data_IF_643059808505
#
_entry.id   IF_643059808505
#
_cell.length_a   1.000
_cell.length_b   1.000
_cell.length_c   1.000
_cell.angle_alpha   90.00
_cell.angle_beta   90.00
_cell.angle_gamma   90.00
#
_symmetry.space_group_name_H-M   'P 1'
#
loop_
_entity.id
_entity.type
_entity.pdbx_description
1 polymer ?
#
# COMPACT_ATOMS: atom_id res chain seq x y z
N UNK A 1 -4.47 6.98 -29.42
CA UNK A 1 -4.24 5.84 -28.87
C UNK A 1 -4.97 5.36 -27.72
N UNK A 2 -5.07 4.12 -27.56
CA UNK A 2 -5.63 3.47 -26.65
C UNK A 2 -4.93 3.13 -25.56
N UNK A 3 -5.10 4.10 -24.46
CA UNK A 3 -4.48 3.49 -23.11
C UNK A 3 -4.33 2.42 -22.52
N UNK A 4 -3.63 1.42 -22.42
CA UNK A 4 -3.46 0.01 -21.74
C UNK A 4 -4.42 0.23 -20.91
N UNK A 5 -5.52 -0.25 -20.35
CA UNK A 5 -6.14 -0.64 -18.80
C UNK A 5 -5.17 -0.84 -17.67
N UNK A 6 -4.19 -1.89 -18.08
CA UNK A 6 -3.04 -1.93 -17.32
C UNK A 6 -2.46 -0.71 -16.89
N UNK A 7 -1.77 0.11 -17.24
CA UNK A 7 -1.10 1.18 -17.23
C UNK A 7 -1.90 2.27 -16.48
N UNK A 8 -3.16 2.44 -16.87
CA UNK A 8 -3.83 3.30 -15.78
C UNK A 8 -3.97 2.65 -14.61
N UNK A 9 -4.77 1.20 -14.56
CA UNK A 9 -4.58 0.93 -12.74
C UNK A 9 -2.77 0.79 -12.53
N UNK A 10 -1.92 0.25 -13.32
CA UNK A 10 -1.00 0.26 -11.97
C UNK A 10 -0.66 1.65 -11.86
N UNK A 11 -0.54 3.20 -12.63
CA UNK A 11 -0.38 4.22 -12.42
C UNK A 11 -1.47 4.82 -11.18
N UNK A 12 -2.45 4.20 -11.14
CA UNK A 12 -3.64 4.56 -9.82
C UNK A 12 -3.13 3.92 -8.68
N UNK A 13 -2.44 2.65 -8.87
CA UNK A 13 -1.85 2.00 -7.64
C UNK A 13 -1.24 3.02 -7.01
N UNK A 14 -0.14 3.45 -7.78
CA UNK A 14 1.51 3.75 -7.19
C UNK A 14 1.64 4.98 -6.98
N UNK A 15 -0.17 6.08 -7.41
CA UNK A 15 -0.22 7.31 -7.28
C UNK A 15 -0.68 7.36 -5.89
N UNK A 16 -2.03 6.76 -5.19
CA UNK A 16 -2.58 6.48 -4.04
C UNK A 16 -1.57 6.00 -3.01
N UNK A 17 -0.64 5.09 -3.37
CA UNK A 17 0.59 4.60 -2.72
C UNK A 17 1.83 5.74 -2.30
N UNK A 18 1.98 6.71 -3.00
CA UNK A 18 2.75 7.49 -2.95
C UNK A 18 2.03 8.61 -1.95
N UNK A 19 0.80 8.82 -1.97
CA UNK A 19 0.06 9.23 -1.06
C UNK A 19 -0.25 9.12 0.35
N UNK A 20 0.17 8.03 0.41
CA UNK A 20 -0.47 7.37 1.39
C UNK A 20 0.47 7.19 2.08
N UNK A 21 2.16 7.31 1.33
CA UNK A 21 3.19 6.46 2.26
C UNK A 21 3.78 8.46 2.94
N UNK A 22 3.71 9.62 1.72
CA UNK A 22 3.71 11.02 2.08
C UNK A 22 2.84 11.33 3.39
N UNK A 23 1.82 10.90 3.70
CA UNK A 23 0.48 11.22 4.34
C UNK A 23 0.80 10.23 6.42
N UNK A 24 1.34 9.45 6.12
CA UNK A 24 1.98 8.64 6.85
C UNK A 24 3.04 9.50 7.45
N UNK A 25 4.29 9.19 6.59
CA UNK A 25 5.52 10.16 7.21
C UNK A 25 4.75 11.69 7.78
N UNK A 26 4.39 12.15 6.94
CA UNK A 26 4.01 13.71 7.48
C UNK A 26 3.15 13.62 8.72
N UNK A 27 2.01 12.66 9.23
CA UNK A 27 0.90 12.84 10.11
C UNK A 27 2.01 12.55 11.78
N UNK A 28 3.00 11.16 11.58
CA UNK A 28 3.54 10.67 12.34
C UNK A 28 5.22 11.72 12.88
N UNK A 29 5.28 12.84 11.67
CA UNK A 29 6.59 13.14 12.03
C UNK A 29 5.85 14.51 12.95
N UNK A 30 4.79 14.96 13.05
CA UNK A 30 3.92 15.44 13.81
C UNK A 30 3.00 15.34 15.20
N UNK A 31 3.82 13.81 15.13
CA UNK A 31 3.41 13.42 16.75
C UNK A 31 3.82 13.72 17.68
N UNK A 32 2.96 13.93 18.37
CA UNK A 32 3.06 15.02 19.88
C UNK A 32 2.98 14.22 21.45
N UNK A 33 2.95 13.11 21.53
CA UNK A 33 2.95 11.89 22.22
C UNK A 33 4.19 11.19 22.17
N UNK A 34 4.90 10.79 23.35
CA UNK A 34 5.70 9.17 23.27
C UNK A 34 4.92 7.77 22.57
N UNK A 35 3.64 7.97 23.25
CA UNK A 35 2.67 6.97 22.31
C UNK A 35 2.55 7.02 21.11
N UNK A 36 2.33 8.19 20.68
CA UNK A 36 1.94 8.55 19.52
C UNK A 36 2.91 8.42 18.46
N UNK A 37 4.56 8.97 18.62
CA UNK A 37 5.96 8.48 18.05
C UNK A 37 5.87 7.00 17.75
N UNK A 38 5.64 6.69 19.01
CA UNK A 38 6.11 4.99 19.26
C UNK A 38 5.22 3.59 18.27
N UNK A 39 3.98 4.56 18.10
CA UNK A 39 2.63 3.72 17.44
C UNK A 39 3.42 4.01 15.57
N UNK A 40 3.71 5.31 15.96
CA UNK A 40 3.82 6.11 14.14
C UNK A 40 5.29 5.25 13.79
N UNK A 41 6.10 4.95 14.52
CA UNK A 41 7.02 4.04 13.51
C UNK A 41 6.69 2.31 13.47
N UNK A 42 6.03 2.11 13.80
CA UNK A 42 5.16 0.79 13.38
C UNK A 42 4.41 1.49 12.26
N UNK A 43 3.84 2.29 11.85
CA UNK A 43 2.85 2.86 10.61
C UNK A 43 3.96 3.28 9.71
N UNK A 44 5.02 3.65 10.11
CA UNK A 44 6.26 4.23 9.08
C UNK A 44 6.90 2.92 8.69
N UNK A 45 7.35 1.97 8.92
CA UNK A 45 7.87 0.79 8.84
C UNK A 45 7.20 0.25 8.09
N UNK A 46 5.47 -0.04 8.15
CA UNK A 46 4.45 -1.00 7.53
C UNK A 46 4.57 -0.27 6.26
N UNK A 47 4.52 1.10 6.24
CA UNK A 47 4.02 1.56 4.91
C UNK A 47 5.50 2.12 3.65
N UNK A 48 6.64 2.26 4.68
CA UNK A 48 8.04 1.86 3.87
C UNK A 48 8.07 0.20 2.88
N UNK A 49 7.97 -0.86 4.03
CA UNK A 49 7.75 -1.99 3.19
C UNK A 49 6.80 -2.03 2.19
N UNK A 50 5.52 -1.71 2.51
CA UNK A 50 4.93 -1.51 0.90
C UNK A 50 5.20 -0.86 0.40
N UNK A 51 5.68 0.31 0.06
CA UNK A 51 5.96 1.15 -0.31
C UNK A 51 7.22 0.64 -1.74
N UNK A 52 7.84 0.14 -1.14
CA UNK A 52 9.17 -0.82 -1.28
C UNK A 52 9.04 -2.07 -2.47
N UNK A 53 8.03 -3.06 -1.82
CA UNK A 53 7.30 -4.10 -2.28
C UNK A 53 6.74 -3.71 -3.97
N UNK A 54 5.53 -2.59 -3.59
CA UNK A 54 5.19 -2.18 -5.19
C UNK A 54 6.51 -1.70 -5.89
N UNK A 55 7.14 -0.68 -5.86
CA UNK A 55 7.73 -0.18 -6.38
C UNK A 55 8.97 -1.54 -7.07
N UNK A 56 9.42 -2.02 -6.31
CA UNK A 56 9.94 -3.72 -7.08
C UNK A 56 8.77 -4.31 -8.05
N UNK A 57 7.68 -4.61 -7.42
CA UNK A 57 6.43 -5.30 -8.10
C UNK A 57 6.44 -4.72 -9.71
N UNK A 58 6.51 -3.37 -9.75
CA UNK A 58 6.43 -2.05 -10.65
C UNK A 58 7.45 -2.26 -11.63
N UNK A 59 8.30 -3.04 -11.92
CA UNK A 59 9.65 -2.72 -12.34
C UNK A 59 9.85 -2.95 -13.57
N UNK A 60 9.33 -4.03 -13.96
CA UNK A 60 9.00 -4.61 -15.52
C UNK A 60 7.21 -5.64 -15.78
N UNK A 61 6.80 -5.64 -16.90
CA UNK A 61 5.85 -6.29 -17.19
C UNK A 61 6.96 -8.06 -16.86
N UNK A 62 5.78 -8.86 -16.65
CA UNK A 62 6.28 -10.24 -16.40
C UNK A 62 6.31 -10.63 -17.43
N UNK A 63 7.50 -11.41 -17.99
CA UNK A 63 7.73 -12.23 -18.99
C UNK A 63 8.21 -13.74 -18.87
N UNK A 64 8.24 -14.01 -17.57
CA UNK A 64 8.71 -15.59 -17.24
C UNK A 64 7.47 -15.99 -15.87
N UNK A 65 7.73 -17.35 -15.61
CA UNK A 65 6.39 -17.68 -14.53
C UNK A 65 7.20 -16.95 -13.30
N UNK A 66 8.94 -16.86 -13.32
CA UNK A 66 9.72 -16.96 -11.98
C UNK A 66 9.38 -14.96 -12.39
N UNK A 67 9.28 -14.41 -12.90
CA UNK A 67 9.39 -12.81 -12.48
C UNK A 67 7.81 -12.33 -12.63
N UNK A 68 6.50 -13.40 -12.78
CA UNK A 68 5.21 -13.28 -12.11
C UNK A 68 5.22 -13.47 -10.45
N UNK A 69 5.87 -14.83 -10.17
CA UNK A 69 5.61 -15.22 -9.15
C UNK A 69 6.60 -14.05 -8.10
N UNK A 70 7.15 -13.31 -8.68
CA UNK A 70 8.31 -12.89 -7.55
C UNK A 70 6.94 -11.32 -7.62
N UNK A 71 6.62 -10.67 -8.74
CA UNK A 71 5.47 -9.79 -8.78
C UNK A 71 4.68 -9.76 -7.93
N UNK A 72 3.41 -11.24 -7.73
CA UNK A 72 2.93 -11.82 -6.71
C UNK A 72 3.54 -11.73 -5.39
N UNK A 73 4.28 -11.83 -5.30
CA UNK A 73 4.71 -12.03 -3.94
C UNK A 73 4.59 -10.38 -3.09
N UNK A 74 4.92 -9.83 -4.32
CA UNK A 74 5.93 -8.54 -3.71
C UNK A 74 4.20 -7.64 -3.46
N UNK A 75 3.19 -7.83 -4.33
CA UNK A 75 2.51 -7.34 -3.71
C UNK A 75 1.03 -7.67 -2.68
N UNK A 76 1.59 -9.14 -2.83
CA UNK A 76 0.79 -9.63 -1.31
C UNK A 76 1.41 -8.83 -0.14
N UNK A 77 2.78 -8.90 0.08
CA UNK A 77 3.54 -8.79 0.80
C UNK A 77 3.12 -6.77 1.31
N UNK A 78 3.13 -6.35 0.23
CA UNK A 78 2.28 -4.82 0.01
C UNK A 78 0.75 -4.93 0.83
N UNK A 79 0.05 -5.67 0.24
CA UNK A 79 -1.64 -6.05 1.69
C UNK A 79 -1.35 -6.35 2.44
N UNK A 80 -0.35 -7.43 2.95
CA UNK A 80 -0.01 -7.26 4.64
C UNK A 80 0.10 -6.35 5.29
N UNK A 81 0.82 -5.65 4.64
CA UNK A 81 1.98 -4.43 5.68
C UNK A 81 0.58 -3.51 5.56
N UNK A 82 -0.02 -3.21 4.99
CA UNK A 82 -1.15 -2.10 4.40
C UNK A 82 -1.92 -2.73 5.38
N UNK A 83 -2.63 -3.96 5.47
CA UNK A 83 -3.51 -4.12 6.71
C UNK A 83 -3.49 -4.22 7.81
N UNK A 84 -1.95 -4.37 8.16
CA UNK A 84 -1.03 -4.16 9.56
C UNK A 84 -1.48 -2.87 10.40
N UNK A 85 -1.39 -1.83 8.65
CA UNK A 85 -1.62 -0.58 8.97
C UNK A 85 -3.50 -0.47 9.52
N UNK A 86 -4.19 -0.72 8.99
CA UNK A 86 -5.42 -0.52 9.04
C UNK A 86 -5.62 -1.40 10.47
N UNK A 87 -4.97 -2.13 10.82
CA UNK A 87 -5.02 -2.82 12.64
C UNK A 87 -5.27 -2.09 13.68
N UNK A 88 -3.78 -1.44 13.41
CA UNK A 88 -2.98 -0.21 14.16
C UNK A 88 -4.10 0.73 14.24
N UNK A 89 -4.54 1.75 13.31
CA UNK A 89 -5.21 2.41 13.10
C UNK A 89 -6.98 2.24 14.12
N UNK A 90 -7.11 0.74 13.89
CA UNK A 90 -8.70 0.71 13.89
C UNK A 90 -8.39 0.46 15.70
N UNK A 91 -7.27 -0.29 15.83
CA UNK A 91 -7.31 -1.17 17.28
C UNK A 91 -6.85 0.17 18.42
N UNK A 92 -6.14 1.17 17.85
CA UNK A 92 -5.61 2.23 18.85
C UNK A 92 -6.29 3.57 18.27
N UNK A 93 -6.88 3.58 17.70
CA UNK A 93 -7.23 5.08 17.35
C UNK A 93 -8.26 6.22 18.26
N UNK A 94 -8.60 5.41 19.56
CA UNK A 94 -8.90 5.49 20.85
C UNK A 94 -7.70 6.57 21.90
N UNK A 95 -6.57 5.83 21.97
CA UNK A 95 -4.97 6.16 22.14
C UNK A 95 -4.07 6.97 21.68
N UNK A 96 -4.41 7.35 20.17
CA UNK A 96 -4.15 7.98 19.50
C UNK A 96 -4.62 9.44 19.59
N UNK A 97 -3.54 10.56 19.59
CA UNK A 97 -3.99 12.10 19.60
C UNK A 97 -3.95 12.56 18.46
N UNK A 98 -4.38 11.88 16.95
CA UNK A 98 -4.58 11.96 15.79
C UNK A 98 -6.32 12.63 15.83
N UNK A 99 -6.45 13.81 15.03
CA UNK A 99 -7.83 14.02 14.92
C UNK A 99 -8.84 12.91 14.45
N UNK A 100 -10.35 12.53 14.60
CA UNK A 100 -11.04 11.52 13.78
C UNK A 100 -11.06 11.86 12.60
N UNK A 101 -10.48 12.96 12.25
CA UNK A 101 -10.26 13.62 10.71
C UNK A 101 -9.34 13.15 10.13
N UNK A 102 -8.22 13.27 10.63
CA UNK A 102 -6.49 12.66 10.27
C UNK A 102 -6.80 10.84 10.06
N UNK A 103 -7.50 10.31 10.97
CA UNK A 103 -7.78 9.09 11.50
C UNK A 103 -8.41 8.64 10.14
N UNK A 104 -9.62 9.32 9.94
CA UNK A 104 -10.53 8.76 8.70
C UNK A 104 -10.23 9.54 7.28
N UNK A 105 -9.20 10.45 7.30
CA UNK A 105 -8.14 10.60 5.72
C UNK A 105 -7.43 9.53 5.75
N UNK A 106 -6.58 8.62 6.95
CA UNK A 106 -5.46 8.10 6.54
C UNK A 106 -6.11 6.39 6.64
N UNK A 107 -7.41 6.03 6.88
CA UNK A 107 -8.10 4.67 6.85
C UNK A 107 -8.53 4.62 5.05
N UNK A 108 -9.34 6.28 4.51
CA UNK A 108 -9.81 6.37 3.35
C UNK A 108 -8.27 5.81 2.19
N UNK A 109 -7.07 6.05 2.36
CA UNK A 109 -6.30 5.96 1.61
C UNK A 109 -5.52 4.99 1.89
N UNK A 110 -5.71 4.02 3.06
CA UNK A 110 -5.57 2.35 2.90
C UNK A 110 -6.30 1.63 2.15
N UNK A 111 -7.86 2.04 2.55
CA UNK A 111 -8.69 1.38 1.51
C UNK A 111 -8.68 1.37 0.41
N UNK A 112 -8.79 2.24 -0.19
CA UNK A 112 -8.43 2.93 -1.64
C UNK A 112 -7.09 1.67 -1.94
N UNK A 113 -6.07 1.96 -1.32
CA UNK A 113 -4.63 0.87 -1.64
C UNK A 113 -5.03 -0.33 -2.18
N UNK A 114 -6.08 -0.96 -1.23
CA UNK A 114 -6.48 -2.78 -0.67
C UNK A 114 -6.71 -2.86 -1.85
N UNK A 115 -8.12 -1.94 -2.25
CA UNK A 115 -9.10 -2.19 -3.63
C UNK A 115 -8.21 -2.27 -4.62
N UNK A 116 -7.37 -1.27 -5.00
CA UNK A 116 -6.46 -1.39 -5.84
C UNK A 116 -5.53 -2.54 -6.25
N UNK A 117 -5.00 -2.84 -5.25
CA UNK A 117 -4.21 -3.57 -5.44
C UNK A 117 -4.79 -5.11 -5.33
N UNK A 118 -5.96 -5.16 -4.74
CA UNK A 118 -6.84 -6.51 -5.16
C UNK A 118 -7.60 -6.57 -6.58
N UNK A 119 -7.49 -5.97 -7.02
CA UNK A 119 -7.95 -5.24 -8.86
C UNK A 119 -6.67 -6.42 -9.62
N UNK A 120 -5.23 -5.32 -9.24
CA UNK A 120 -4.02 -5.74 -9.98
C UNK A 120 -3.58 -7.10 -9.61
N UNK A 121 -3.75 -7.63 -8.82
CA UNK A 121 -3.58 -9.33 -8.53
C UNK A 121 -4.67 -9.80 -9.33
N UNK A 122 -6.15 -9.59 -9.30
CA UNK A 122 -7.32 -10.27 -10.06
C UNK A 122 -6.59 -10.08 -11.60
N UNK A 123 -6.30 -8.75 -12.14
CA UNK A 123 -5.70 -8.57 -13.30
C UNK A 123 -4.27 -9.25 -13.82
N UNK A 124 -3.30 -9.48 -12.50
CA UNK A 124 -2.21 -10.11 -13.16
C UNK A 124 -2.60 -11.50 -13.35
N UNK A 125 -3.40 -12.58 -12.25
CA UNK A 125 -3.39 -13.49 -12.85
C UNK A 125 -4.02 -13.96 -13.85
N UNK A 126 -5.00 -12.92 -14.36
CA UNK A 126 -5.45 -13.55 -15.88
C UNK A 126 -4.31 -13.23 -16.86
N UNK A 127 -3.68 -12.26 -16.94
CA UNK A 127 -2.33 -11.77 -17.61
C UNK A 127 -1.46 -12.93 -17.95
N UNK A 128 -0.86 -13.29 -16.67
CA UNK A 128 0.27 -14.21 -16.43
C UNK A 128 0.51 -15.57 -15.90
N UNK A 129 -0.89 -15.91 -15.35
CA UNK A 129 -0.80 -17.45 -14.94
C UNK A 129 -0.23 -18.28 -15.39
N UNK A 130 -0.32 -18.25 -16.94
CA UNK A 130 -0.43 -19.18 -18.12
C UNK A 130 1.27 -19.19 -18.64
N UNK A 131 2.61 -18.25 -18.18
CA UNK A 131 3.46 -17.98 -18.14
C UNK A 131 4.41 -19.23 -17.57
N UNK A 132 5.18 -19.33 -18.80
CA UNK A 132 6.30 -20.77 -18.14
C UNK A 132 7.72 -20.28 -17.56
#
# INVERSE_FOLDING_TARGET
MILDWQVIHSANFLQNMSDLHRYTHSKVAGAKSAYDSTEGELLISAVDDAWYCLLKANQKVPTTRKEYEKRRDNISKAIMRIREMQRYLLSYFNLMHYSERVINEWSLLLTMELKLLFAIQKSDKSRFESLT
#
